data_IF_142806081320
#
_entry.id   IF_142806081320
#
_cell.length_a   1.000
_cell.length_b   1.000
_cell.length_c   1.000
_cell.angle_alpha   90.00
_cell.angle_beta   90.00
_cell.angle_gamma   90.00
#
_symmetry.space_group_name_H-M   'P 1'
#
loop_
_entity.id
_entity.type
_entity.pdbx_description
1 polymer ?
#
# COMPACT_ATOMS: atom_id res chain seq x y z
N UNK A 1 22.03 9.98 -3.13
CA UNK A 1 20.80 9.29 -2.78
C UNK A 1 21.39 8.94 -1.65
N UNK A 2 20.14 8.84 -0.45
CA UNK A 2 20.57 8.33 0.54
C UNK A 2 20.33 7.04 0.43
N UNK A 3 20.44 5.77 1.30
CA UNK A 3 20.01 4.66 1.46
C UNK A 3 19.06 4.74 1.80
N UNK A 4 17.27 3.77 1.80
CA UNK A 4 16.24 4.12 2.69
C UNK A 4 16.12 3.23 3.83
N UNK A 5 15.46 4.20 4.59
CA UNK A 5 15.55 3.29 5.92
C UNK A 5 14.75 1.65 6.46
N UNK A 6 15.26 0.96 6.93
CA UNK A 6 14.35 -0.24 7.36
C UNK A 6 14.00 -0.83 9.06
N UNK A 7 13.75 1.11 9.80
CA UNK A 7 13.16 0.38 10.79
C UNK A 7 12.16 1.26 10.80
N UNK A 8 11.17 0.84 10.33
CA UNK A 8 9.74 0.87 10.25
C UNK A 8 8.94 1.20 11.59
N UNK A 9 8.08 2.49 11.63
CA UNK A 9 7.18 2.81 12.80
C UNK A 9 5.99 2.44 12.42
N UNK A 10 5.22 3.38 11.62
CA UNK A 10 3.31 3.13 11.48
C UNK A 10 3.24 3.14 9.94
N UNK A 11 2.89 2.42 9.93
CA UNK A 11 2.15 1.81 8.32
C UNK A 11 0.47 2.98 8.40
N UNK A 12 0.72 4.13 7.41
CA UNK A 12 -1.08 4.53 7.95
C UNK A 12 -0.97 4.28 6.06
N UNK A 13 -2.46 3.44 5.85
CA UNK A 13 -2.94 2.77 5.07
C UNK A 13 -4.80 3.61 4.45
N UNK A 14 -4.66 3.85 3.26
CA UNK A 14 -5.87 4.76 2.96
C UNK A 14 -6.87 3.90 1.94
N UNK A 15 -7.91 3.61 2.60
CA UNK A 15 -9.08 2.78 2.06
C UNK A 15 -9.72 3.59 1.33
N UNK A 16 -10.03 2.85 0.04
CA UNK A 16 -11.19 3.42 -0.95
C UNK A 16 -10.78 4.79 -2.04
N UNK A 17 -9.14 5.17 -1.99
CA UNK A 17 -8.80 5.44 -2.66
C UNK A 17 -9.19 5.59 -4.18
N UNK A 18 -8.81 4.85 -5.03
CA UNK A 18 -9.55 4.86 -6.38
C UNK A 18 -10.86 4.75 -6.82
N UNK A 19 -11.44 5.27 -7.90
CA UNK A 19 -13.04 5.33 -7.77
C UNK A 19 -13.62 3.70 -8.33
N UNK A 20 -12.82 3.21 -9.04
CA UNK A 20 -13.31 1.77 -9.60
C UNK A 20 -12.85 0.92 -8.77
N UNK A 21 -11.95 0.96 -7.96
CA UNK A 21 -12.06 0.13 -6.72
C UNK A 21 -13.06 0.15 -5.84
N UNK A 22 -14.01 1.06 -5.48
CA UNK A 22 -14.39 1.70 -4.40
C UNK A 22 -16.00 0.76 -4.90
N UNK A 23 -15.98 1.40 -6.62
CA UNK A 23 -17.14 0.62 -7.05
C UNK A 23 -17.46 -1.08 -7.39
N UNK A 24 -15.82 -1.27 -7.42
CA UNK A 24 -16.05 -2.59 -7.91
C UNK A 24 -16.52 -3.39 -6.79
N UNK A 25 -16.23 -2.82 -5.40
CA UNK A 25 -16.98 -3.55 -3.90
C UNK A 25 -18.34 -3.27 -3.82
N UNK A 26 -18.51 -2.45 -4.33
CA UNK A 26 -20.22 -1.77 -4.29
C UNK A 26 -20.32 -0.78 -2.89
N UNK A 27 -19.18 0.15 -3.13
CA UNK A 27 -18.87 1.18 -1.70
C UNK A 27 -18.98 2.71 -2.18
N UNK A 28 -19.55 3.34 -1.64
CA UNK A 28 -19.48 4.58 -1.94
C UNK A 28 -17.81 5.76 -1.83
N UNK A 29 -17.74 6.49 -2.77
CA UNK A 29 -16.36 7.02 -2.48
C UNK A 29 -16.54 7.76 -1.23
N UNK A 30 -15.93 7.80 -0.29
CA UNK A 30 -16.14 8.57 1.21
C UNK A 30 -16.08 10.19 0.88
N UNK A 31 -15.85 11.08 1.49
CA UNK A 31 -16.33 12.24 1.66
C UNK A 31 -14.45 12.79 2.29
N UNK A 32 -14.45 11.86 2.90
CA UNK A 32 -12.82 12.13 3.97
C UNK A 32 -12.28 11.06 3.67
N UNK A 33 -10.45 11.37 3.59
CA UNK A 33 -9.76 9.73 3.56
C UNK A 33 -10.21 9.23 4.79
N UNK A 34 -10.01 7.38 4.35
CA UNK A 34 -10.39 6.75 4.78
C UNK A 34 -9.40 5.64 5.86
N UNK A 35 -8.63 6.05 6.78
CA UNK A 35 -7.35 5.58 7.74
C UNK A 35 -7.32 4.33 8.25
N UNK A 36 -6.94 3.37 8.06
CA UNK A 36 -6.44 2.42 9.35
C UNK A 36 -5.11 2.09 9.29
N UNK A 37 -4.35 1.45 10.15
CA UNK A 37 -3.06 1.25 10.26
C UNK A 37 -2.40 -0.21 10.31
N UNK A 38 -1.29 -0.57 10.21
CA UNK A 38 -0.75 -1.89 10.08
C UNK A 38 0.67 -2.09 10.93
N UNK A 39 0.59 -2.39 11.90
CA UNK A 39 2.07 -2.83 12.58
C UNK A 39 3.27 -2.93 11.77
N UNK A 40 4.09 -2.62 12.53
CA UNK A 40 5.69 -2.34 11.49
C UNK A 40 6.15 -3.95 10.86
N UNK A 41 5.34 -4.75 12.37
CA UNK A 41 6.12 -5.89 11.77
C UNK A 41 5.17 -7.24 10.20
N UNK A 42 3.87 -6.13 9.91
CA UNK A 42 3.51 -6.13 8.71
C UNK A 42 4.50 -6.08 7.37
N UNK A 43 5.05 -5.23 8.01
CA UNK A 43 6.17 -4.91 6.65
C UNK A 43 7.31 -5.88 6.32
N UNK A 44 7.42 -6.42 4.86
CA UNK A 44 8.28 -7.17 4.79
C UNK A 44 9.03 -7.12 2.88
N UNK A 45 10.53 -7.24 2.88
CA UNK A 45 10.66 -6.79 1.83
C UNK A 45 10.31 -7.75 0.88
N UNK A 46 9.36 -7.52 -0.85
CA UNK A 46 9.79 -8.29 -1.69
C UNK A 46 10.67 -8.27 -2.54
N UNK A 47 11.77 -9.02 -2.26
CA UNK A 47 13.41 -8.63 -2.57
C UNK A 47 13.50 -10.37 -3.27
N UNK A 48 12.77 -11.07 -3.61
CA UNK A 48 12.67 -12.32 -4.79
C UNK A 48 12.45 -14.03 -3.42
N UNK A 49 12.56 -13.25 -2.00
CA UNK A 49 12.75 -14.62 -1.20
C UNK A 49 10.80 -15.25 -1.47
N UNK A 50 10.51 -16.17 -0.12
CA UNK A 50 9.26 -16.45 -0.26
C UNK A 50 8.59 -15.48 1.02
N UNK A 51 7.70 -15.29 1.02
CA UNK A 51 6.99 -14.87 2.46
C UNK A 51 6.02 -15.84 2.48
N UNK A 52 5.94 -15.86 4.15
CA UNK A 52 4.92 -17.04 4.71
C UNK A 52 4.00 -15.72 5.34
N UNK A 53 2.80 -16.25 4.84
CA UNK A 53 1.88 -15.88 4.97
C UNK A 53 0.76 -16.57 6.10
N UNK A 54 -0.41 -16.27 6.87
CA UNK A 54 -1.09 -17.45 7.83
C UNK A 54 -1.80 -17.79 6.90
N UNK A 55 -2.13 -19.43 7.29
CA UNK A 55 -3.09 -20.03 6.53
C UNK A 55 -4.53 -20.23 7.63
N UNK A 56 -5.05 -21.05 6.97
CA UNK A 56 -6.89 -20.87 7.36
C UNK A 56 -7.75 -20.17 7.93
N UNK A 57 -7.38 -18.93 7.54
CA UNK A 57 -8.12 -17.77 8.07
C UNK A 57 -9.03 -16.95 6.74
N UNK A 58 -9.28 -18.05 5.78
CA UNK A 58 -10.02 -17.11 4.57
C UNK A 58 -8.96 -17.07 3.71
N UNK A 59 -9.29 -16.47 2.79
CA UNK A 59 -9.23 -15.90 1.12
C UNK A 59 -7.87 -14.78 1.46
N UNK A 60 -7.04 -14.45 0.78
CA UNK A 60 -6.06 -13.24 1.21
C UNK A 60 -6.21 -12.76 -0.09
N UNK A 61 -6.21 -11.37 -0.02
CA UNK A 61 -6.10 -10.75 -1.10
C UNK A 61 -5.18 -9.89 -1.23
N UNK A 62 -4.49 -9.52 -2.37
CA UNK A 62 -3.74 -8.40 -3.36
C UNK A 62 -4.23 -6.98 -3.38
N UNK A 63 -3.71 -6.26 -2.76
CA UNK A 63 -3.74 -5.13 -3.10
C UNK A 63 -2.69 -3.91 -3.43
N UNK A 64 -2.51 -3.72 -4.69
CA UNK A 64 -1.33 -3.04 -4.80
C UNK A 64 -1.63 -1.49 -4.70
N UNK A 65 -0.79 -0.83 -4.28
CA UNK A 65 -0.38 0.43 -3.70
C UNK A 65 0.66 1.28 -4.04
N UNK A 66 0.76 2.13 -4.31
CA UNK A 66 2.10 2.95 -3.91
C UNK A 66 2.02 3.15 -2.68
N UNK A 67 3.42 3.51 -2.03
CA UNK A 67 4.17 3.75 -0.75
C UNK A 67 4.93 4.85 -0.57
N UNK A 68 4.97 5.66 0.43
CA UNK A 68 5.93 6.56 0.73
C UNK A 68 6.71 6.44 1.61
N UNK A 69 7.73 6.58 2.27
CA UNK A 69 8.34 6.39 3.00
C UNK A 69 9.02 7.86 3.67
N UNK A 70 8.82 8.35 4.89
CA UNK A 70 8.94 9.73 5.93
C UNK A 70 10.36 9.42 5.80
N UNK A 71 11.20 10.56 5.83
CA UNK A 71 12.31 10.86 6.01
C UNK A 71 12.55 11.93 6.74
N UNK A 72 11.64 12.92 7.23
CA UNK A 72 10.99 14.08 7.88
C UNK A 72 10.00 14.29 9.04
N UNK A 73 9.98 14.85 9.68
CA UNK A 73 8.47 14.97 10.29
C UNK A 73 7.97 15.67 9.30
N UNK A 74 6.46 15.48 9.48
CA UNK A 74 5.58 16.36 9.27
C UNK A 74 5.44 17.76 9.51
N UNK A 75 5.62 18.61 9.14
CA UNK A 75 5.18 19.93 9.33
C UNK A 75 4.14 20.74 8.52
N UNK A 76 3.18 21.50 8.55
CA UNK A 76 1.78 21.95 7.42
C UNK A 76 2.89 22.99 6.32
N UNK A 77 2.21 22.50 4.90
CA UNK A 77 3.20 22.68 3.99
C UNK A 77 4.54 22.59 4.01
N UNK A 78 4.95 21.23 4.31
CA UNK A 78 6.34 20.78 3.79
C UNK A 78 6.09 20.19 2.64
N UNK A 79 7.22 20.07 1.58
CA UNK A 79 7.32 19.85 0.74
C UNK A 79 7.31 18.14 0.25
N UNK A 80 6.59 17.78 -0.91
CA UNK A 80 6.29 15.91 0.14
C UNK A 80 7.94 15.18 -0.31
N UNK A 81 8.67 15.80 -1.24
CA UNK A 81 9.85 15.72 -1.58
C UNK A 81 10.98 15.75 -0.83
N UNK A 82 10.58 16.36 0.83
CA UNK A 82 11.29 16.84 1.50
C UNK A 82 10.93 16.16 2.56
N UNK A 83 10.15 15.79 3.03
CA UNK A 83 8.63 14.98 3.53
C UNK A 83 8.89 13.29 3.33
N UNK A 84 9.31 12.79 2.11
CA UNK A 84 9.39 11.69 1.60
C UNK A 84 10.67 11.67 0.66
N UNK A 85 11.57 11.07 0.66
CA UNK A 85 13.06 10.81 0.13
C UNK A 85 12.70 9.85 -0.95
N UNK A 86 11.89 8.92 -0.71
CA UNK A 86 11.74 7.67 -1.53
C UNK A 86 10.10 7.16 -1.36
N UNK A 87 9.73 6.47 -2.21
CA UNK A 87 8.46 5.54 -2.51
C UNK A 87 8.78 4.40 -3.47
N UNK A 88 7.72 3.55 -3.06
CA UNK A 88 7.68 2.25 -3.94
C UNK A 88 6.34 1.65 -4.43
N UNK A 89 6.70 0.50 -4.73
CA UNK A 89 5.53 0.05 -4.84
C UNK A 89 5.32 -1.30 -4.03
N UNK A 90 3.85 -1.55 -3.12
CA UNK A 90 4.03 -2.43 -2.44
C UNK A 90 2.20 -3.30 -2.36
N UNK A 91 2.21 -3.85 -1.56
CA UNK A 91 0.73 -4.86 -1.46
C UNK A 91 0.60 -4.62 -0.11
N UNK A 92 -0.90 -3.91 -0.18
CA UNK A 92 -1.90 -4.19 1.24
C UNK A 92 -2.91 -5.29 1.13
N UNK A 93 -2.02 -6.53 1.84
CA UNK A 93 -2.35 -7.79 1.91
C UNK A 93 -4.02 -7.75 2.81
N UNK A 94 -5.00 -8.61 2.25
CA UNK A 94 -6.10 -8.65 2.87
C UNK A 94 -6.54 -10.17 3.30
N UNK A 95 -6.60 -10.02 4.55
CA UNK A 95 -7.87 -11.70 5.30
C UNK A 95 -9.59 -11.09 4.41
N UNK A 96 -10.18 -11.28 3.27
CA UNK A 96 -11.37 -10.85 2.80
C UNK A 96 -12.31 -10.98 3.57
N UNK A 97 -12.22 -12.03 4.03
CA UNK A 97 -13.64 -13.12 5.09
C UNK A 97 -13.30 -12.36 6.33
N UNK A 98 -11.73 -12.56 7.16
CA UNK A 98 -12.16 -11.50 8.33
C UNK A 98 -12.52 -10.21 8.36
N UNK A 99 -12.52 -9.60 6.88
CA UNK A 99 -12.62 -8.33 6.69
C UNK A 99 -14.28 -7.85 7.02
N UNK A 100 -15.08 -8.56 5.96
CA UNK A 100 -16.07 -8.69 5.70
C UNK A 100 -16.93 -8.79 6.99
N UNK A 101 -16.75 -10.31 7.65
CA UNK A 101 -17.40 -10.26 9.02
C UNK A 101 -17.11 -9.35 10.11
N UNK A 102 -16.01 -7.90 10.24
CA UNK A 102 -15.19 -7.29 11.40
C UNK A 102 -16.24 -5.80 10.60
N UNK A 103 -16.67 -5.47 9.41
CA UNK A 103 -17.36 -4.28 8.82
C UNK A 103 -18.27 -5.03 9.17
N UNK A 104 -19.13 -6.23 9.13
CA UNK A 104 -21.12 -6.67 9.23
C UNK A 104 -21.05 -6.00 10.99
N UNK A 105 -19.87 -6.19 11.94
CA UNK A 105 -20.57 -5.95 13.69
C UNK A 105 -19.49 -4.70 13.56
N UNK A 106 -19.09 -3.66 12.60
CA UNK A 106 -18.49 -1.97 13.35
C UNK A 106 -17.27 -2.74 13.91
N UNK A 107 -16.62 -3.58 13.92
CA UNK A 107 -15.32 -3.84 14.67
C UNK A 107 -13.67 -3.36 13.74
N UNK A 108 -12.96 -2.90 14.48
CA UNK A 108 -11.57 -2.56 14.51
C UNK A 108 -10.81 -3.53 13.07
N UNK A 109 -10.60 -2.97 12.08
CA UNK A 109 -9.45 -3.59 10.80
C UNK A 109 -8.98 -4.44 11.08
N UNK A 110 -7.71 -4.66 12.55
CA UNK A 110 -6.65 -4.91 12.52
C UNK A 110 -6.30 -6.31 11.99
N UNK A 111 -6.90 -7.39 12.36
CA UNK A 111 -6.92 -8.78 12.96
C UNK A 111 -6.60 -9.06 10.75
N UNK A 112 -7.38 -8.24 10.00
CA UNK A 112 -8.06 -8.52 8.47
C UNK A 112 -7.03 -7.98 7.77
N UNK A 113 -6.27 -6.80 8.40
CA UNK A 113 -5.28 -5.87 7.53
C UNK A 113 -3.60 -5.84 8.29
N UNK A 114 -3.66 -5.98 9.48
CA UNK A 114 -2.28 -5.51 10.47
C UNK A 114 -1.82 -7.14 10.46
N UNK A 115 -1.94 -8.57 9.92
CA UNK A 115 -1.39 -9.34 10.14
C UNK A 115 0.35 -9.46 10.02
N UNK A 116 1.01 -11.06 10.18
CA UNK A 116 2.64 -10.38 10.22
C UNK A 116 2.57 -10.27 8.52
N UNK A 117 3.58 -9.99 7.65
CA UNK A 117 3.91 -9.76 6.45
C UNK A 117 2.79 -9.49 5.81
N UNK A 118 2.12 -8.55 6.14
CA UNK A 118 0.36 -8.04 5.38
C UNK A 118 1.12 -6.92 4.36
N UNK A 119 2.12 -6.35 4.49
CA UNK A 119 2.77 -5.24 3.63
C UNK A 119 3.94 -5.66 2.84
N UNK A 120 3.94 -6.43 1.82
CA UNK A 120 5.05 -7.01 1.06
C UNK A 120 5.29 -5.37 0.05
N UNK A 121 6.81 -4.75 0.35
CA UNK A 121 7.07 -3.60 -0.57
C UNK A 121 8.14 -4.27 -1.21
N UNK A 122 8.09 -3.55 -2.66
CA UNK A 122 9.09 -3.93 -3.43
C UNK A 122 10.33 -2.69 -3.44
N UNK A 123 11.35 -2.35 -4.22
CA UNK A 123 12.73 -1.32 -4.19
C UNK A 123 11.96 -0.33 -4.21
N UNK A 124 12.45 0.44 -2.96
CA UNK A 124 12.31 2.03 -3.16
C UNK A 124 13.58 2.54 -4.41
N UNK A 125 12.54 3.35 -4.39
CA UNK A 125 12.54 4.29 -5.83
C UNK A 125 12.54 5.95 -5.10
N UNK A 126 13.83 6.95 -5.98
CA UNK A 126 13.75 7.98 -5.38
C UNK A 126 12.50 9.00 -5.77
N UNK A 127 12.34 9.82 -4.58
CA UNK A 127 10.97 10.59 -4.51
C UNK A 127 11.91 11.81 -4.63
N UNK A 128 12.36 12.55 -5.70
CA UNK A 128 13.05 13.61 -5.81
C UNK A 128 12.24 15.26 -6.58
N UNK A 129 12.74 16.52 -6.01
CA UNK A 129 12.20 17.43 -7.01
C UNK A 129 11.48 17.60 -8.25
N UNK A 130 10.55 17.87 -8.67
CA UNK A 130 10.18 17.39 -10.04
C UNK A 130 9.63 16.37 -10.43
N UNK A 131 9.87 14.98 -9.20
CA UNK A 131 9.53 12.94 -9.99
C UNK A 131 7.82 13.57 -10.04
N UNK A 132 7.22 13.49 -11.27
CA UNK A 132 6.01 13.90 -11.74
C UNK A 132 5.77 12.23 -12.09
N UNK A 133 5.18 11.55 -10.49
CA UNK A 133 4.33 10.36 -10.70
C UNK A 133 3.00 10.17 -11.90
N UNK A 134 2.17 11.40 -12.29
CA UNK A 134 1.06 11.41 -12.94
C UNK A 134 1.28 11.02 -14.26
N UNK A 135 2.92 10.64 -14.67
CA UNK A 135 3.79 10.34 -15.92
C UNK A 135 3.87 8.49 -15.75
N UNK A 136 3.64 8.20 -14.18
CA UNK A 136 4.07 6.31 -14.24
C UNK A 136 2.88 5.63 -13.84
N UNK A 137 2.59 4.91 -14.39
CA UNK A 137 1.81 3.53 -14.04
C UNK A 137 2.60 2.59 -12.77
N UNK A 138 1.41 2.37 -12.27
CA UNK A 138 1.80 0.91 -11.21
C UNK A 138 1.35 -0.38 -11.60
N UNK A 139 1.90 -1.36 -11.71
CA UNK A 139 1.36 -2.70 -11.80
C UNK A 139 1.40 -3.86 -10.72
N UNK A 140 0.68 -4.41 -10.70
CA UNK A 140 0.79 -6.22 -10.65
C UNK A 140 0.50 -6.98 -11.16
N UNK A 141 1.84 -7.79 -11.54
CA UNK A 141 1.71 -9.74 -11.71
C UNK A 141 1.64 -10.76 -11.11
N UNK A 142 0.41 -11.33 -11.38
CA UNK A 142 0.51 -12.90 -10.72
C UNK A 142 0.13 -13.93 -11.05
N UNK A 143 1.30 -14.36 -11.16
CA UNK A 143 2.27 -15.61 -11.94
C UNK A 143 2.09 -15.28 -13.50
N UNK A 144 2.63 -14.11 -13.72
CA UNK A 144 3.22 -13.88 -15.22
C UNK A 144 1.79 -12.83 -15.53
N UNK A 145 0.52 -13.11 -15.33
CA UNK A 145 -0.22 -11.96 -16.14
C UNK A 145 -0.96 -10.76 -15.08
N UNK A 146 -0.83 -9.55 -15.59
CA UNK A 146 -0.91 -8.39 -14.82
C UNK A 146 -2.60 -8.18 -14.80
N UNK A 147 -2.84 -7.98 -13.38
CA UNK A 147 -3.88 -8.57 -12.68
C UNK A 147 -4.15 -6.71 -12.25
N UNK A 148 -3.70 -6.43 -12.05
CA UNK A 148 -4.05 -4.59 -11.30
C UNK A 148 -3.00 -3.50 -11.67
N UNK A 149 -3.46 -2.38 -12.19
CA UNK A 149 -2.47 -1.27 -13.03
C UNK A 149 -3.39 -0.30 -12.43
N UNK A 150 -2.71 0.78 -11.85
CA UNK A 150 -2.80 2.19 -11.20
C UNK A 150 -1.81 3.59 -11.61
N UNK A 151 -2.54 4.42 -11.70
CA UNK A 151 -1.73 5.67 -11.69
C UNK A 151 -2.43 6.33 -10.43
N UNK A 152 -1.44 7.42 -9.94
CA UNK A 152 -1.85 8.46 -9.26
C UNK A 152 -2.83 9.74 -9.66
N UNK A 153 -3.34 9.68 -11.14
CA UNK A 153 -3.99 10.70 -11.09
C UNK A 153 -5.74 10.52 -11.10
N UNK A 154 -5.80 8.84 -10.96
CA UNK A 154 -7.00 8.05 -10.83
C UNK A 154 -8.05 8.59 -9.42
N UNK A 155 -6.53 8.65 -8.10
CA UNK A 155 -6.78 8.99 -6.74
C UNK A 155 -8.02 9.68 -6.80
N UNK A 156 -8.73 9.29 -5.77
CA UNK A 156 -9.93 10.41 -5.18
C UNK A 156 -9.40 11.31 -4.61
N UNK A 157 -8.37 10.96 -3.43
CA UNK A 157 -7.39 12.36 -2.70
C UNK A 157 -5.96 11.72 -3.04
N UNK A 158 -5.57 13.26 -3.61
CA UNK A 158 -4.31 12.76 -3.79
C UNK A 158 -3.32 12.82 -2.65
N UNK A 159 -1.89 12.60 -3.13
CA UNK A 159 -0.81 12.99 -2.13
C UNK A 159 -0.82 13.43 -0.63
N UNK A 160 -0.61 14.81 -1.77
CA UNK A 160 -0.66 16.14 -0.44
C UNK A 160 -1.93 16.09 0.38
N UNK A 161 -3.06 15.65 -0.59
CA UNK A 161 -4.34 15.85 0.38
C UNK A 161 -4.03 14.39 1.65
N UNK A 162 -3.70 13.37 1.00
CA UNK A 162 -3.42 12.60 2.49
C UNK A 162 -2.64 12.94 3.19
N UNK A 163 -1.30 13.77 2.92
CA UNK A 163 -0.02 13.62 3.98
C UNK A 163 -0.91 14.64 4.63
N UNK A 164 -1.43 15.65 4.44
CA UNK A 164 -2.11 16.57 5.40
C UNK A 164 -2.72 16.07 6.01
N UNK A 165 -3.82 15.16 5.65
CA UNK A 165 -5.03 14.76 6.36
C UNK A 165 -4.26 13.63 7.37
N UNK A 166 -3.35 12.87 7.34
CA UNK A 166 -2.50 12.01 8.30
C UNK A 166 -1.82 12.73 9.29
N UNK A 167 -1.04 13.49 8.57
CA UNK A 167 0.14 14.59 9.42
C UNK A 167 -0.62 15.40 10.26
N UNK A 168 -1.81 16.07 10.21
CA UNK A 168 -2.66 16.89 10.99
C UNK A 168 -3.06 15.86 12.34
N UNK A 169 -3.39 14.54 11.64
CA UNK A 169 -4.90 14.04 13.09
C UNK A 169 -3.92 12.97 13.40
N UNK A 170 -2.65 12.41 13.04
CA UNK A 170 -2.15 11.40 13.87
C UNK A 170 -0.49 11.76 13.69
N UNK A 171 0.11 12.72 13.00
CA UNK A 171 1.62 12.86 12.75
C UNK A 171 1.90 11.43 11.78
N UNK A 172 3.29 12.19 11.31
CA UNK A 172 4.31 11.38 10.25
C UNK A 172 5.12 11.69 10.39
N UNK A 173 6.10 11.01 11.10
CA UNK A 173 7.54 11.33 11.28
C UNK A 173 8.84 9.89 10.08
N UNK A 174 9.65 9.83 10.80
CA UNK A 174 10.97 9.66 10.02
C UNK A 174 10.26 7.80 10.44
N UNK A 175 10.19 7.17 9.50
CA UNK A 175 10.16 5.68 9.02
C UNK A 175 8.74 5.50 9.27
N UNK A 176 7.52 6.22 9.35
CA UNK A 176 6.21 6.42 8.90
C UNK A 176 6.10 5.88 7.24
N UNK A 177 4.97 4.89 7.02
CA UNK A 177 4.62 4.54 5.36
C UNK A 177 3.50 5.08 5.38
N UNK A 178 3.11 5.59 4.10
CA UNK A 178 1.80 6.52 3.80
C UNK A 178 1.56 5.34 2.56
N UNK A 179 0.22 3.97 2.54
CA UNK A 179 0.13 3.62 1.59
C UNK A 179 -0.99 4.41 1.19
N UNK A 180 -1.57 4.64 -0.32
CA UNK A 180 -2.33 5.28 -0.80
C UNK A 180 -3.58 4.92 -1.64
N UNK A 181 -3.67 3.31 -1.48
CA UNK A 181 -5.24 2.92 -1.85
C UNK A 181 -4.57 2.12 -3.05
N UNK A 182 -5.36 1.37 -3.40
CA UNK A 182 -5.52 0.21 -4.04
C UNK A 182 -6.73 0.61 -5.87
N UNK A 183 -5.86 0.54 -7.04
CA UNK A 183 -7.26 0.67 -8.27
C UNK A 183 -7.94 -0.70 -8.08
N UNK A 184 -8.66 -1.06 -9.10
CA UNK A 184 -9.35 -2.41 -9.44
C UNK A 184 -8.68 -3.18 -9.54
N UNK A 185 -9.33 -4.50 -9.24
CA UNK A 185 -8.74 -5.84 -9.78
C UNK A 185 -8.58 -6.58 -8.95
N UNK A 186 -9.25 -6.55 -7.27
CA UNK A 186 -8.37 -7.22 -6.39
C UNK A 186 -8.86 -8.80 -6.11
N UNK A 187 -7.97 -9.16 -5.56
CA UNK A 187 -8.57 -11.26 -6.21
C UNK A 187 -7.79 -11.63 -5.17
N UNK A 188 -7.94 -13.27 -4.91
CA UNK A 188 -7.39 -13.56 -3.68
C UNK A 188 -5.82 -14.56 -4.86
N UNK A 189 -4.88 -14.55 -3.29
CA UNK A 189 -3.79 -15.43 -3.60
C UNK A 189 -3.42 -16.86 -3.20
N UNK A 190 -3.40 -17.83 -3.46
CA UNK A 190 -2.72 -18.93 -3.53
C UNK A 190 -1.45 -19.70 -3.00
N UNK A 191 -1.42 -20.71 -2.42
CA UNK A 191 0.33 -20.84 -1.97
C UNK A 191 0.63 -21.10 -3.07
N UNK A 192 1.85 -20.64 -3.14
CA UNK A 192 3.12 -20.78 -3.89
C UNK A 192 2.80 -20.05 -5.35
N UNK A 193 1.72 -19.44 -5.35
CA UNK A 193 1.83 -17.91 -6.24
C UNK A 193 2.89 -16.75 -6.39
N UNK A 194 3.25 -16.58 -7.67
CA UNK A 194 4.50 -15.36 -7.81
C UNK A 194 3.59 -14.25 -7.80
N UNK A 195 4.76 -13.39 -7.22
CA UNK A 195 4.36 -11.56 -7.10
C UNK A 195 5.59 -10.96 -8.02
N UNK A 196 5.08 -10.28 -9.13
CA UNK A 196 5.91 -8.93 -9.26
C UNK A 196 5.13 -7.59 -9.46
N UNK A 197 5.85 -6.87 -8.90
CA UNK A 197 5.56 -5.44 -8.61
C UNK A 197 6.14 -4.60 -9.56
N UNK A 198 5.45 -3.70 -10.76
CA UNK A 198 6.21 -2.69 -11.59
C UNK A 198 5.65 -1.33 -11.44
N UNK A 199 7.32 -0.31 -11.61
CA UNK A 199 6.77 1.10 -11.86
C UNK A 199 7.09 0.85 -13.37
N UNK A 200 6.08 1.89 -14.05
CA UNK A 200 6.44 1.63 -15.59
C UNK A 200 6.09 0.43 -16.16
N UNK A 201 7.37 0.65 -16.70
CA UNK A 201 7.68 -1.28 -17.47
C UNK A 201 8.87 -1.70 -16.68
N UNK A 202 9.14 -1.30 -15.63
CA UNK A 202 10.46 -1.74 -14.53
C UNK A 202 10.13 -2.58 -13.44
N UNK A 203 10.46 -3.87 -13.78
CA UNK A 203 10.20 -5.01 -12.28
C UNK A 203 11.28 -4.03 -11.02
N UNK A 204 10.25 -3.86 -10.04
CA UNK A 204 10.72 -3.17 -8.75
C UNK A 204 10.79 -4.03 -7.51
N UNK A 205 9.75 -4.98 -7.73
CA UNK A 205 9.53 -6.09 -6.69
C UNK A 205 9.06 -7.50 -6.95
N UNK A 206 9.87 -8.72 -6.46
CA UNK A 206 9.00 -9.80 -6.93
C UNK A 206 9.15 -10.79 -5.97
N UNK A 207 8.63 -11.74 -5.96
CA UNK A 207 8.39 -12.99 -4.77
C UNK A 207 7.78 -14.31 -5.16
N UNK A 208 7.82 -15.42 -3.82
CA UNK A 208 6.45 -15.88 -3.74
C UNK A 208 5.74 -15.80 -2.67
N UNK A 209 4.62 -16.68 -2.58
CA UNK A 209 3.92 -16.53 -1.30
C UNK A 209 3.14 -18.05 -0.88
N UNK A 210 3.98 -17.96 0.20
CA UNK A 210 3.78 -19.76 1.58
C UNK A 210 2.15 -19.43 1.84
N UNK A 211 0.96 -19.56 2.07
CA UNK A 211 0.24 -19.50 3.16
C UNK A 211 -0.61 -20.64 3.77
#
# INVERSE_FOLDING_TARGET
>A
MTTPRTDYRNLFCVGRNYRLHAAELGNAVPESPMIFSKPSHAAVPLDGSAIALPAGQGAIHYEAELVFLADRPYEPGIALHELYAHFAVGLDLTLRDVQDGLKAKGYPWLAAKGFRHAAPIGRWLPFEAGTDLTEGDFSFRLNGAEVQRGNVRDMVFGLRELTDHVGERYGIGPGDLLFTGTPAGVGALRDGDRAELFWLEQAVGAGAFRI
#
